data_IF_846297644567
#
_entry.id   IF_846297644567
#
_cell.length_a   1.000
_cell.length_b   1.000
_cell.length_c   1.000
_cell.angle_alpha   90.00
_cell.angle_beta   90.00
_cell.angle_gamma   90.00
#
_symmetry.space_group_name_H-M   'P 1'
#
loop_
_entity.id
_entity.type
_entity.pdbx_description
1 polymer ?
#
# COMPACT_ATOMS: atom_id res chain seq x y z
N UNK A 1 14.56 -9.09 -12.10
CA UNK A 1 14.66 -10.75 -11.11
C UNK A 1 14.65 -11.64 -11.64
N UNK A 2 15.28 -13.01 -11.33
CA UNK A 2 15.57 -14.51 -11.98
C UNK A 2 14.39 -15.11 -10.88
N UNK A 3 14.44 -16.50 -11.56
CA UNK A 3 13.36 -16.85 -10.51
C UNK A 3 14.74 -17.57 -9.21
N UNK A 4 15.75 -17.78 -10.24
CA UNK A 4 17.12 -18.30 -9.06
C UNK A 4 17.21 -17.08 -7.99
N UNK A 5 17.47 -16.58 -8.71
CA UNK A 5 17.92 -15.12 -7.36
C UNK A 5 16.33 -14.81 -6.28
N UNK A 6 15.22 -14.82 -6.94
CA UNK A 6 14.18 -15.20 -5.78
C UNK A 6 14.09 -16.38 -4.93
N UNK A 7 14.66 -17.62 -5.80
CA UNK A 7 14.63 -19.01 -4.55
C UNK A 7 15.40 -18.46 -4.03
N UNK A 8 16.98 -17.89 -3.75
CA UNK A 8 17.89 -17.97 -3.14
C UNK A 8 17.79 -16.85 -1.73
N UNK A 9 16.57 -15.28 -2.11
CA UNK A 9 15.85 -14.79 -1.23
C UNK A 9 15.34 -15.44 -0.45
N UNK A 10 14.33 -15.84 -0.86
CA UNK A 10 13.21 -17.09 -0.11
C UNK A 10 14.02 -18.12 0.76
N UNK A 11 15.25 -18.58 0.27
CA UNK A 11 15.47 -19.44 0.89
C UNK A 11 16.53 -18.81 2.15
N UNK A 12 17.18 -17.90 1.96
CA UNK A 12 18.15 -17.03 2.62
C UNK A 12 16.61 -16.23 4.04
N UNK A 13 15.47 -16.00 3.62
CA UNK A 13 14.26 -15.43 4.49
C UNK A 13 14.17 -16.53 5.02
N UNK A 14 13.42 -18.05 5.03
CA UNK A 14 13.46 -19.03 6.08
C UNK A 14 14.50 -19.24 6.69
N UNK A 15 15.95 -19.82 6.31
CA UNK A 15 16.87 -20.00 6.72
C UNK A 15 16.91 -19.21 8.07
N UNK A 16 16.96 -17.78 8.06
CA UNK A 16 16.78 -16.86 9.47
C UNK A 16 15.70 -16.69 9.81
N UNK A 17 14.53 -17.19 9.66
CA UNK A 17 13.06 -17.08 10.25
C UNK A 17 12.54 -15.99 10.31
N UNK A 18 12.85 -15.58 9.03
CA UNK A 18 11.96 -14.21 8.95
C UNK A 18 10.38 -14.56 7.69
N UNK A 19 9.64 -14.26 8.25
CA UNK A 19 8.18 -13.90 7.37
C UNK A 19 7.96 -13.06 6.69
N UNK A 20 7.59 -13.38 5.21
CA UNK A 20 7.31 -12.44 4.31
C UNK A 20 6.08 -12.06 4.34
N UNK A 21 5.53 -10.34 4.67
CA UNK A 21 4.53 -9.60 5.16
C UNK A 21 3.94 -9.58 3.50
N UNK A 22 2.83 -10.18 3.01
CA UNK A 22 2.35 -9.63 1.45
C UNK A 22 1.48 -8.35 1.54
N UNK A 23 2.30 -7.35 1.29
CA UNK A 23 1.18 -6.05 1.53
C UNK A 23 0.55 -5.84 0.07
N UNK A 24 -1.21 -6.04 0.56
CA UNK A 24 -2.13 -6.24 -0.55
C UNK A 24 -2.61 -4.55 -0.83
N UNK A 25 -2.71 -3.33 0.14
CA UNK A 25 -2.86 -2.52 0.12
C UNK A 25 -1.80 -1.30 -0.24
N UNK A 26 -1.06 -1.19 -1.28
CA UNK A 26 0.08 -0.72 -1.75
C UNK A 26 -0.71 0.81 -1.96
N UNK A 27 0.58 1.78 -1.74
CA UNK A 27 0.57 3.04 -2.10
C UNK A 27 1.61 4.08 -1.79
N UNK A 28 1.29 4.94 -2.94
CA UNK A 28 2.42 6.18 -2.47
C UNK A 28 2.55 7.31 -1.29
N UNK A 29 2.00 6.56 -0.06
CA UNK A 29 1.82 7.60 1.26
C UNK A 29 3.38 8.52 1.23
N UNK A 30 4.32 7.44 0.58
CA UNK A 30 5.86 8.52 0.31
C UNK A 30 6.17 9.41 -0.25
N UNK A 31 5.56 9.89 -0.86
CA UNK A 31 5.29 11.55 -1.96
C UNK A 31 4.69 12.24 -0.84
N UNK A 32 2.95 12.13 -0.20
CA UNK A 32 2.86 13.01 0.34
C UNK A 32 3.71 13.25 2.26
N UNK A 33 4.61 12.38 2.07
CA UNK A 33 5.37 12.48 3.01
C UNK A 33 6.68 13.42 3.08
N UNK A 34 6.86 13.20 1.62
CA UNK A 34 8.33 14.53 1.06
C UNK A 34 7.25 15.82 0.64
N UNK A 35 6.15 15.89 0.66
CA UNK A 35 5.26 16.67 0.45
C UNK A 35 5.18 17.67 1.64
N UNK A 36 4.98 17.27 2.54
CA UNK A 36 4.60 17.35 3.94
C UNK A 36 5.78 17.96 4.94
N UNK A 37 6.88 17.43 4.63
CA UNK A 37 8.42 17.48 4.84
C UNK A 37 8.72 19.17 3.99
N UNK A 38 8.14 19.03 3.05
CA UNK A 38 8.39 20.76 2.23
C UNK A 38 8.05 21.68 2.84
N UNK A 39 6.69 21.18 3.28
CA UNK A 39 5.54 22.62 4.12
C UNK A 39 5.95 22.59 5.40
N UNK A 40 6.70 21.33 6.23
CA UNK A 40 7.34 21.94 7.30
C UNK A 40 8.45 22.82 7.39
N UNK A 41 9.72 22.32 6.17
CA UNK A 41 10.22 23.27 6.42
C UNK A 41 9.94 24.72 5.74
N UNK A 42 9.16 24.87 4.95
CA UNK A 42 8.70 26.22 4.35
C UNK A 42 8.00 27.24 5.89
N UNK A 43 7.86 26.24 6.83
CA UNK A 43 6.90 26.87 8.04
C UNK A 43 5.13 27.40 7.99
N UNK A 44 4.99 26.56 6.28
CA UNK A 44 3.43 26.38 5.73
C UNK A 44 2.47 25.88 6.44
N UNK A 45 1.96 26.41 7.60
CA UNK A 45 0.85 25.35 8.75
C UNK A 45 -0.51 25.10 7.84
N UNK A 46 -0.86 25.94 7.10
CA UNK A 46 -1.73 26.07 5.97
C UNK A 46 -1.63 24.70 5.49
N UNK A 47 -0.47 25.07 4.47
CA UNK A 47 -0.14 23.50 3.83
C UNK A 47 -0.10 22.37 4.22
N UNK A 48 0.45 22.65 5.52
CA UNK A 48 0.78 21.40 6.12
C UNK A 48 -0.48 20.69 6.53
N UNK A 49 -1.66 21.22 6.52
CA UNK A 49 -3.02 20.79 7.21
C UNK A 49 -3.68 20.39 6.52
N UNK A 50 -3.84 20.79 4.99
CA UNK A 50 -4.27 20.97 3.58
C UNK A 50 -3.20 19.36 3.22
N UNK A 51 -1.90 19.06 2.95
CA UNK A 51 -1.66 18.03 2.53
C UNK A 51 -1.89 16.68 3.78
N UNK A 52 -2.28 17.33 5.01
CA UNK A 52 -2.48 16.00 5.63
C UNK A 52 -3.70 15.56 5.45
N UNK A 53 -4.77 16.40 5.10
CA UNK A 53 -6.23 16.00 4.89
C UNK A 53 -6.30 15.33 3.82
N UNK A 54 -5.58 15.42 2.74
CA UNK A 54 -5.76 15.15 1.62
C UNK A 54 -4.79 13.82 1.88
N UNK A 55 -3.79 13.44 2.62
CA UNK A 55 -3.53 11.86 2.61
C UNK A 55 -4.26 10.71 3.18
N UNK A 56 -5.30 11.12 4.28
CA UNK A 56 -5.88 10.36 4.73
C UNK A 56 -7.11 10.14 3.86
N UNK A 57 -7.71 10.87 3.12
CA UNK A 57 -8.55 11.12 1.67
C UNK A 57 -7.83 9.93 1.05
N UNK A 58 -6.65 10.49 -0.13
CA UNK A 58 -5.93 9.10 -0.56
C UNK A 58 -6.36 7.88 0.18
N UNK A 59 -5.64 7.61 1.17
CA UNK A 59 -5.61 6.46 1.52
C UNK A 59 -7.07 5.88 1.81
N UNK A 60 -8.18 6.38 1.91
CA UNK A 60 -9.51 5.82 1.78
C UNK A 60 -9.40 5.65 0.51
N UNK A 61 -9.53 6.15 -0.41
CA UNK A 61 -9.71 5.86 -1.78
C UNK A 61 -8.74 5.26 -2.34
N UNK A 62 -7.72 4.42 -1.68
CA UNK A 62 -6.18 3.74 -1.91
C UNK A 62 -7.10 1.77 -1.17
N UNK A 63 -7.72 2.40 -0.11
CA UNK A 63 -8.34 0.81 0.65
C UNK A 63 -9.44 0.76 -0.25
N UNK A 64 -10.46 1.51 -0.58
CA UNK A 64 -11.46 1.34 -0.90
C UNK A 64 -11.46 0.32 -2.68
N UNK A 65 -10.50 1.16 -3.43
CA UNK A 65 -9.56 -0.01 -4.53
C UNK A 65 -9.27 -0.94 -4.45
N UNK A 66 -8.49 -1.29 -3.28
CA UNK A 66 -8.05 -2.38 -2.97
C UNK A 66 -9.11 -3.73 -2.19
N UNK A 67 -9.96 -3.04 -1.91
CA UNK A 67 -11.28 -3.94 -1.48
C UNK A 67 -12.19 -4.50 -2.70
N UNK A 68 -12.35 -3.29 -3.52
CA UNK A 68 -12.77 -3.82 -4.96
C UNK A 68 -12.09 -4.87 -5.75
N UNK A 69 -10.86 -4.55 -5.91
CA UNK A 69 -9.57 -5.76 -6.47
C UNK A 69 -9.88 -7.35 -5.84
N UNK A 70 -9.86 -7.01 -4.18
CA UNK A 70 -10.21 -8.03 -3.63
C UNK A 70 -11.60 -9.06 -3.68
N UNK A 71 -12.86 -8.27 -3.73
CA UNK A 71 -13.73 -8.98 -4.30
C UNK A 71 -13.51 -9.14 -5.74
N UNK A 72 -13.11 -8.38 -6.68
CA UNK A 72 -13.25 -9.52 -8.09
C UNK A 72 -11.95 -10.63 -8.02
N UNK A 73 -11.53 -10.43 -7.30
CA UNK A 73 -10.05 -11.58 -7.65
C UNK A 73 -10.43 -12.89 -6.80
N UNK A 74 -10.91 -12.72 -5.41
CA UNK A 74 -11.88 -13.77 -4.70
C UNK A 74 -12.93 -14.28 -4.43
N UNK A 75 -13.86 -13.21 -4.84
CA UNK A 75 -15.08 -13.17 -4.77
C UNK A 75 -15.42 -13.01 -3.26
N UNK A 76 -14.70 -12.56 -2.39
CA UNK A 76 -14.81 -12.16 -0.79
C UNK A 76 -13.78 -11.44 -0.57
N UNK A 77 -13.75 -10.61 0.87
CA UNK A 77 -13.38 -9.83 1.15
C UNK A 77 -11.97 -10.71 2.04
N UNK A 78 -10.98 -10.41 2.18
CA UNK A 78 -9.59 -11.31 2.56
C UNK A 78 -9.29 -9.78 3.72
N UNK A 79 -8.46 -10.95 4.79
CA UNK A 79 -7.32 -9.88 5.73
C UNK A 79 -6.76 -8.88 5.35
N UNK A 80 -6.15 -7.76 5.21
CA UNK A 80 -5.48 -7.06 4.22
C UNK A 80 -4.28 -6.56 4.93
N UNK A 81 -3.05 -6.43 4.42
CA UNK A 81 -1.61 -5.89 4.88
C UNK A 81 -1.72 -4.22 4.19
N UNK A 82 -1.53 -3.64 5.04
CA UNK A 82 -1.49 -2.06 4.36
C UNK A 82 -0.11 -1.70 4.47
N UNK A 83 0.63 -1.31 3.54
CA UNK A 83 2.35 -0.24 3.70
C UNK A 83 1.99 1.23 4.50
N UNK A 84 2.56 0.89 4.99
CA UNK A 84 3.15 2.28 5.92
C UNK A 84 4.38 2.64 5.95
N UNK A 85 5.13 3.92 6.15
CA UNK A 85 6.45 4.14 6.38
C UNK A 85 6.31 5.06 7.55
N UNK A 86 7.24 4.62 8.65
CA UNK A 86 7.74 5.27 9.57
C UNK A 86 8.49 6.91 9.24
N UNK A 87 7.59 7.95 8.92
CA UNK A 87 7.80 9.58 8.45
C UNK A 87 6.54 10.73 9.46
N UNK A 88 6.90 11.64 9.07
CA UNK A 88 6.37 12.75 9.83
C UNK A 88 4.92 13.01 9.63
N UNK A 89 4.80 12.56 8.51
CA UNK A 89 2.75 12.62 8.40
C UNK A 89 2.32 11.75 9.17
N UNK A 90 2.73 10.35 8.76
CA UNK A 90 2.51 9.21 9.91
C UNK A 90 2.29 9.71 10.99
N UNK A 91 3.57 9.80 11.83
CA UNK A 91 3.53 10.52 13.14
C UNK A 91 2.18 11.46 13.68
N UNK A 92 2.02 12.85 12.75
CA UNK A 92 0.73 13.87 13.12
C UNK A 92 -0.29 13.27 12.53
N UNK A 93 -0.40 12.52 11.48
CA UNK A 93 -1.30 12.01 11.24
C UNK A 93 -2.14 10.16 11.35
N UNK A 94 -1.41 9.83 11.90
CA UNK A 94 -1.63 8.46 12.43
C UNK A 94 -2.99 7.81 12.71
N UNK A 95 -3.54 8.91 14.17
CA UNK A 95 -4.53 8.59 14.59
C UNK A 95 -5.68 9.17 14.17
N UNK A 96 -5.79 10.14 13.02
CA UNK A 96 -6.63 10.06 12.01
C UNK A 96 -6.63 9.13 11.10
N UNK A 97 -5.76 8.59 10.59
CA UNK A 97 -5.63 7.70 9.64
C UNK A 97 -6.26 6.25 10.15
N UNK A 98 -6.11 5.97 11.47
CA UNK A 98 -6.71 5.07 12.24
C UNK A 98 -8.22 5.08 12.37
N UNK A 99 -8.31 6.26 12.63
CA UNK A 99 -9.93 6.82 13.09
C UNK A 99 -10.39 6.48 11.69
N UNK A 100 -9.91 7.24 10.43
CA UNK A 100 -10.63 6.59 9.39
C UNK A 100 -10.98 5.55 8.65
N UNK A 101 -9.79 4.37 8.44
CA UNK A 101 -9.74 3.01 8.89
C UNK A 101 -10.85 2.27 9.74
N UNK A 102 -10.83 2.49 11.10
CA UNK A 102 -12.52 2.14 11.30
C UNK A 102 -13.40 2.39 11.02
N UNK A 103 -13.44 3.72 10.83
CA UNK A 103 -14.99 4.19 9.92
C UNK A 103 -15.22 3.41 8.62
N UNK A 104 -14.36 2.83 8.29
CA UNK A 104 -14.64 1.37 6.77
C UNK A 104 -15.06 0.51 6.95
N UNK A 105 -15.52 0.52 8.69
CA UNK A 105 -15.58 -1.19 9.02
C UNK A 105 -13.91 -2.13 9.28
N UNK A 106 -12.78 -1.83 9.59
CA UNK A 106 -12.14 -2.46 9.49
C UNK A 106 -11.27 -2.10 10.97
N UNK A 107 -11.06 -3.77 11.67
CA UNK A 107 -10.40 -3.75 12.80
C UNK A 107 -9.02 -4.10 12.68
N UNK A 108 -8.31 -3.50 13.99
CA UNK A 108 -6.29 -3.65 13.42
C UNK A 108 -6.41 -5.27 14.12
N UNK A 109 -5.75 -6.39 13.33
CA UNK A 109 -5.66 -8.02 14.30
C UNK A 109 -4.04 -8.21 14.03
N UNK A 110 -3.68 -8.73 14.91
CA UNK A 110 -2.42 -9.25 14.58
C UNK A 110 -1.54 -9.91 13.50
N UNK A 111 -0.67 -9.57 12.88
CA UNK A 111 0.33 -10.17 11.58
C UNK A 111 -0.24 -11.58 11.11
N UNK A 112 0.30 -12.30 12.19
CA UNK A 112 -0.11 -13.73 11.58
C UNK A 112 -1.64 -13.97 11.87
N UNK A 113 -2.30 -13.89 12.47
CA UNK A 113 -3.91 -13.57 11.91
C UNK A 113 -4.30 -12.91 10.65
N UNK A 114 -3.73 -12.16 9.93
CA UNK A 114 -3.94 -11.67 8.94
C UNK A 114 -3.33 -12.82 7.72
N UNK A 115 -2.24 -13.32 7.76
CA UNK A 115 -1.29 -14.12 7.19
C UNK A 115 -1.94 -15.79 7.44
N UNK A 116 -2.97 -16.09 8.46
CA UNK A 116 -3.67 -17.14 8.07
C UNK A 116 -5.44 -17.34 7.03
N UNK A 117 -5.14 -15.99 6.49
CA UNK A 117 -6.08 -15.97 5.26
C UNK A 117 -5.49 -17.17 4.00
N UNK A 118 -6.10 -18.08 3.56
CA UNK A 118 -6.30 -18.65 2.50
C UNK A 118 -5.63 -18.16 1.22
N UNK A 119 -6.06 -16.80 1.29
CA UNK A 119 -5.34 -15.90 0.25
C UNK A 119 -4.23 -15.75 0.40
N UNK A 120 -3.39 -15.53 1.08
CA UNK A 120 -2.12 -15.31 1.20
C UNK A 120 -1.48 -16.91 0.85
N UNK A 121 -1.89 -18.02 0.58
CA UNK A 121 -1.01 -18.83 0.07
C UNK A 121 -1.89 -19.35 -1.83
N UNK A 122 -1.93 -17.99 -1.84
CA UNK A 122 -2.00 -17.58 -3.22
C UNK A 122 -1.01 -17.53 -4.25
N UNK A 123 -0.24 -18.75 -5.56
CA UNK A 123 0.69 -18.29 -6.21
C UNK A 123 0.96 -17.14 -6.70
N UNK A 124 1.91 -16.80 -6.73
CA UNK A 124 3.13 -16.01 -7.00
C UNK A 124 3.98 -15.89 -8.24
N UNK A 125 3.73 -15.65 -9.68
CA UNK A 125 4.71 -16.19 -10.49
C UNK A 125 5.24 -14.68 -11.17
N UNK A 126 4.74 -13.67 -10.32
CA UNK A 126 5.61 -12.30 -10.60
C UNK A 126 6.86 -12.10 -10.16
N UNK A 127 7.90 -11.36 -11.16
CA UNK A 127 9.51 -11.59 -11.23
C UNK A 127 9.98 -10.12 -11.37
N UNK A 128 9.07 -9.36 -11.33
CA UNK A 128 9.70 -8.52 -12.33
C UNK A 128 10.09 -7.51 -10.88
N UNK A 129 10.65 -6.35 -11.41
CA UNK A 129 11.67 -5.62 -10.22
C UNK A 129 10.98 -4.49 -9.84
N UNK A 130 9.32 -4.38 -9.65
CA UNK A 130 8.35 -3.13 -9.46
C UNK A 130 7.69 -3.95 -8.40
N UNK A 131 7.78 -2.74 -7.79
CA UNK A 131 7.04 -3.21 -6.00
C UNK A 131 5.98 -2.31 -6.27
N UNK A 132 4.77 -3.80 -6.31
CA UNK A 132 3.22 -3.48 -6.77
C UNK A 132 2.11 -4.46 -5.61
N UNK A 133 1.35 -4.10 -5.40
CA UNK A 133 0.71 -5.07 -4.39
C UNK A 133 0.62 -6.55 -4.76
N UNK A 134 0.42 -6.99 -3.58
CA UNK A 134 0.39 -8.61 -3.79
C UNK A 134 -0.77 -8.71 -4.32
N UNK A 135 -2.10 -8.47 -3.99
CA UNK A 135 -3.36 -8.28 -4.92
C UNK A 135 -3.48 -8.40 -6.33
N UNK A 136 -1.79 -7.20 -6.97
CA UNK A 136 -1.62 -7.71 -8.51
C UNK A 136 -0.96 -8.47 -8.83
N UNK A 137 -0.11 -8.84 -8.40
CA UNK A 137 0.96 -10.17 -8.67
C UNK A 137 0.22 -11.34 -8.69
N UNK A 138 -0.92 -11.77 -7.40
CA UNK A 138 -1.89 -12.88 -7.53
C UNK A 138 -2.66 -12.38 -9.06
N UNK A 139 -3.23 -11.76 -9.21
CA UNK A 139 -4.27 -11.23 -10.46
C UNK A 139 -3.33 -11.24 -11.46
N UNK A 140 -2.33 -10.98 -11.68
CA UNK A 140 -0.81 -10.94 -12.77
C UNK A 140 -1.10 -12.64 -13.65
N UNK A 141 -0.62 -13.65 -12.21
CA UNK A 141 -0.41 -14.71 -12.20
C UNK A 141 -1.67 -15.24 -12.75
N UNK A 142 -2.76 -15.01 -12.42
CA UNK A 142 -4.14 -15.35 -12.84
C UNK A 142 -4.29 -15.16 -14.04
N UNK A 143 -3.45 -14.53 -14.86
CA UNK A 143 -3.70 -14.08 -15.96
C UNK A 143 -4.75 -12.84 -16.30
N UNK A 144 -4.77 -12.21 -15.40
CA UNK A 144 -5.74 -10.65 -15.80
C UNK A 144 -5.13 -9.88 -15.95
N UNK A 145 -5.79 -8.72 -17.03
CA UNK A 145 -5.09 -7.96 -18.11
C UNK A 145 -6.03 -6.20 -17.98
N UNK A 146 -5.30 -5.97 -18.35
CA UNK A 146 -6.23 -4.59 -18.73
C UNK A 146 -6.90 -3.46 -18.02
N UNK A 147 -8.12 -3.51 -17.93
CA UNK A 147 -9.77 -3.04 -17.56
C UNK A 147 -9.36 -3.86 -15.85
N UNK A 148 -8.80 -4.97 -15.44
CA UNK A 148 -9.03 -5.12 -13.81
C UNK A 148 -8.51 -4.26 -13.12
N UNK A 149 -6.80 -3.52 -13.54
CA UNK A 149 -6.05 -2.65 -12.76
C UNK A 149 -6.75 -1.29 -13.04
N UNK A 150 -6.98 -1.19 -13.60
CA UNK A 150 -7.81 0.55 -14.11
C UNK A 150 -8.46 1.16 -12.44
N UNK A 151 -8.58 2.43 -12.45
CA UNK A 151 -9.11 3.49 -11.77
C UNK A 151 -8.58 3.35 -10.44
N UNK A 152 -7.19 2.85 -10.33
CA UNK A 152 -6.10 2.65 -8.98
C UNK A 152 -5.96 4.22 -8.38
N UNK A 153 -6.19 4.98 -7.42
CA UNK A 153 -5.89 6.09 -7.03
C UNK A 153 -4.30 6.68 -7.11
N UNK A 154 -4.12 7.70 -7.76
CA UNK A 154 -2.92 8.54 -8.19
C UNK A 154 -2.67 9.46 -7.43
N UNK A 155 -1.45 9.86 -7.21
CA UNK A 155 -0.79 11.22 -6.42
C UNK A 155 -0.95 12.09 -6.97
N UNK A 156 -2.49 13.39 -6.51
CA UNK A 156 -2.64 14.55 -7.27
C UNK A 156 -0.84 14.95 -8.08
N UNK A 157 -1.21 16.02 -9.30
CA UNK A 157 -0.06 16.35 -9.76
C UNK A 157 0.58 17.55 -8.51
N UNK A 158 -0.59 18.18 -8.00
CA UNK A 158 0.05 19.54 -7.03
C UNK A 158 0.69 19.20 -5.80
N UNK A 159 0.55 17.79 -5.17
CA UNK A 159 0.87 16.75 -4.54
C UNK A 159 3.11 16.54 -5.02
N UNK A 160 2.91 16.42 -6.07
CA UNK A 160 4.11 15.53 -7.00
C UNK A 160 4.76 16.96 -7.06
N UNK A 161 4.28 18.18 -7.25
CA UNK A 161 5.18 19.14 -7.45
C UNK A 161 5.39 19.75 -6.27
N UNK A 162 5.10 20.02 -5.03
CA UNK A 162 5.32 19.91 -3.73
C UNK A 162 6.21 18.79 -3.03
N UNK A 163 6.15 18.02 -3.83
CA UNK A 163 7.60 17.21 -3.24
C UNK A 163 8.58 16.86 -4.18
N UNK A 164 8.39 17.76 -5.01
CA UNK A 164 9.39 17.84 -6.19
C UNK A 164 9.97 16.56 -6.81
N UNK A 165 8.72 15.87 -7.12
CA UNK A 165 8.95 14.43 -7.98
C UNK A 165 8.12 14.87 -8.94
N UNK A 166 8.25 13.81 -10.39
CA UNK A 166 7.64 14.08 -11.91
C UNK A 166 6.40 12.92 -11.14
N UNK A 167 6.56 11.87 -10.61
CA UNK A 167 5.67 10.91 -10.54
C UNK A 167 5.96 10.40 -9.53
N UNK A 168 5.11 9.27 -8.64
CA UNK A 168 4.80 8.16 -7.77
C UNK A 168 5.55 6.87 -8.15
#
# INVERSE_FOLDING_TARGET
>A
MTNEYRNEIEKFLSEHGYTVAPVTIDNAEWVYGAAYDNAVKSGDEDLKKKIGGEYVEYMKQKIRYFENQTQKLFGRQINQILLIHSNRINSDYFDKLCEMIRGESYEFIPLEEALADEAYKSQNTFIKNNGISWLDRWALTLGKKGDFFAGEPRVPKHILDIAGLESE
#
